data_IF_819765683728
#
_entry.id   IF_819765683728
#
_cell.length_a   1.000
_cell.length_b   1.000
_cell.length_c   1.000
_cell.angle_alpha   90.00
_cell.angle_beta   90.00
_cell.angle_gamma   90.00
#
_symmetry.space_group_name_H-M   'P 1'
#
loop_
_entity.id
_entity.type
_entity.pdbx_description
1 polymer ?
#
# COMPACT_ATOMS: atom_id res chain seq x y z
N UNK A 1 0.52 2.12 -31.38
CA UNK A 1 0.67 1.76 -29.63
C UNK A 1 -0.28 1.14 -29.29
N UNK A 2 -1.24 0.90 -30.11
CA UNK A 2 -2.00 -0.16 -29.16
C UNK A 2 -1.23 -1.95 -28.92
N UNK A 3 -0.82 -2.19 -30.62
CA UNK A 3 0.44 -3.50 -29.88
C UNK A 3 1.59 -3.54 -29.06
N UNK A 4 2.14 -2.45 -28.56
CA UNK A 4 3.27 -1.93 -28.14
C UNK A 4 2.83 -2.37 -26.62
N UNK A 5 1.42 -1.48 -26.47
CA UNK A 5 0.57 -1.93 -24.64
C UNK A 5 0.41 -3.31 -24.69
N UNK A 6 -0.10 -4.13 -26.05
CA UNK A 6 -0.60 -5.60 -25.65
C UNK A 6 0.43 -6.33 -25.57
N UNK A 7 1.63 -6.05 -26.24
CA UNK A 7 2.92 -7.16 -26.00
C UNK A 7 3.40 -6.95 -24.36
N UNK A 8 3.50 -5.22 -23.94
CA UNK A 8 4.06 -4.71 -22.50
C UNK A 8 3.04 -5.68 -21.33
N UNK A 9 1.76 -5.94 -21.77
CA UNK A 9 0.79 -6.69 -20.99
C UNK A 9 0.65 -8.19 -20.83
N UNK A 10 1.61 -8.63 -22.07
CA UNK A 10 1.55 -9.90 -22.43
C UNK A 10 2.50 -10.46 -21.58
N UNK A 11 3.58 -9.67 -21.57
CA UNK A 11 5.63 -9.78 -21.32
C UNK A 11 5.14 -9.17 -19.90
N UNK A 12 4.08 -8.74 -19.39
CA UNK A 12 4.14 -8.69 -17.91
C UNK A 12 3.50 -9.85 -16.84
N UNK A 13 2.23 -10.53 -17.75
CA UNK A 13 1.75 -11.48 -17.00
C UNK A 13 2.59 -12.72 -17.14
N UNK A 14 3.59 -13.35 -18.40
CA UNK A 14 4.58 -13.87 -18.09
C UNK A 14 5.25 -13.70 -17.14
N UNK A 15 6.03 -12.52 -17.06
CA UNK A 15 7.04 -12.61 -15.96
C UNK A 15 6.65 -12.32 -14.71
N UNK A 16 5.55 -12.19 -14.12
CA UNK A 16 4.84 -12.19 -13.14
C UNK A 16 4.35 -13.59 -12.91
N UNK A 17 3.73 -14.43 -13.41
CA UNK A 17 3.72 -15.82 -13.53
C UNK A 17 4.82 -16.88 -13.62
N UNK A 18 6.08 -16.47 -14.09
CA UNK A 18 7.62 -16.80 -13.68
C UNK A 18 7.82 -16.53 -12.60
N UNK A 19 7.61 -15.29 -12.06
CA UNK A 19 8.54 -14.75 -10.66
C UNK A 19 6.87 -15.56 -9.48
N UNK A 20 6.48 -15.89 -9.80
CA UNK A 20 4.87 -16.74 -8.80
C UNK A 20 5.76 -18.41 -8.91
N UNK A 21 5.82 -18.82 -9.75
CA UNK A 21 6.63 -19.83 -9.94
C UNK A 21 7.86 -20.47 -9.45
N UNK A 22 8.88 -19.23 -9.49
CA UNK A 22 10.08 -19.72 -8.61
C UNK A 22 9.79 -18.67 -7.11
N UNK A 23 9.17 -18.11 -6.93
CA UNK A 23 9.02 -17.94 -5.35
C UNK A 23 8.73 -18.99 -4.82
N UNK A 24 7.30 -20.05 -5.36
CA UNK A 24 6.83 -21.23 -5.02
C UNK A 24 8.14 -22.16 -4.82
N UNK A 25 8.84 -22.47 -5.77
CA UNK A 25 9.87 -23.23 -6.16
C UNK A 25 10.95 -23.05 -5.14
N UNK A 26 11.48 -21.92 -4.34
CA UNK A 26 12.04 -21.61 -3.33
C UNK A 26 11.64 -21.55 -1.82
N UNK A 27 10.23 -21.26 -1.94
CA UNK A 27 10.00 -21.24 -0.93
C UNK A 27 8.78 -22.06 -0.93
N UNK A 28 8.94 -23.59 -0.79
CA UNK A 28 8.54 -25.16 -1.29
C UNK A 28 7.49 -24.94 -0.19
N UNK A 29 7.53 -24.46 1.25
CA UNK A 29 7.43 -24.84 2.54
C UNK A 29 6.56 -23.69 3.21
N UNK A 30 6.04 -22.96 1.95
CA UNK A 30 5.16 -21.70 2.62
C UNK A 30 3.58 -22.00 1.44
N UNK A 31 2.45 -21.74 2.07
CA UNK A 31 1.53 -21.94 1.51
C UNK A 31 1.16 -20.65 0.37
N UNK A 32 0.51 -21.56 -0.76
CA UNK A 32 -0.17 -20.71 -2.16
C UNK A 32 0.00 -19.22 -2.09
N UNK A 33 -1.09 -18.92 -1.01
CA UNK A 33 -1.61 -17.77 -0.21
C UNK A 33 -0.03 -16.79 0.19
N UNK A 34 1.05 -17.29 0.97
CA UNK A 34 2.28 -16.24 1.53
C UNK A 34 2.70 -16.20 -0.03
N UNK A 35 3.53 -17.08 -1.14
CA UNK A 35 3.75 -17.25 -2.07
C UNK A 35 2.69 -15.84 -2.89
N UNK A 36 1.98 -16.33 -3.30
CA UNK A 36 1.24 -14.59 -3.46
C UNK A 36 1.72 -13.77 -2.93
N UNK A 37 1.44 -13.22 -1.62
CA UNK A 37 1.78 -12.02 -1.16
C UNK A 37 3.39 -11.80 -0.50
N UNK A 38 4.31 -12.59 -1.13
CA UNK A 38 5.44 -12.28 -1.77
C UNK A 38 5.48 -11.59 -2.70
N UNK A 39 5.12 -12.23 -4.24
CA UNK A 39 4.85 -11.47 -5.28
C UNK A 39 4.05 -10.33 -5.03
N UNK A 40 3.29 -10.22 -4.90
CA UNK A 40 2.70 -8.67 -4.32
C UNK A 40 3.19 -8.23 -3.63
N UNK A 41 3.92 -7.90 -2.69
CA UNK A 41 5.01 -7.21 -2.06
C UNK A 41 6.20 -6.78 -3.57
N UNK A 42 6.35 -7.63 -3.90
CA UNK A 42 7.73 -7.75 -5.36
C UNK A 42 7.11 -6.33 -6.08
N UNK A 43 5.83 -6.69 -6.46
CA UNK A 43 4.87 -6.21 -7.73
C UNK A 43 4.72 -4.73 -6.98
N UNK A 44 4.61 -4.49 -5.75
CA UNK A 44 4.01 -3.50 -5.10
C UNK A 44 5.70 -2.30 -5.35
N UNK A 45 6.51 -3.11 -4.60
CA UNK A 45 7.95 -2.56 -5.04
C UNK A 45 8.33 -1.87 -5.83
N UNK A 46 8.65 -3.05 -6.76
CA UNK A 46 8.91 -2.61 -8.57
C UNK A 46 7.79 -1.71 -9.06
N UNK A 47 6.58 -1.41 -8.89
CA UNK A 47 5.79 -0.54 -9.10
C UNK A 47 6.54 0.86 -8.70
N UNK A 48 6.04 1.17 -7.33
CA UNK A 48 6.65 1.82 -7.02
C UNK A 48 7.95 2.74 -7.24
N UNK A 49 8.97 1.65 -7.37
CA UNK A 49 10.28 2.29 -7.82
C UNK A 49 10.52 2.91 -9.19
N UNK A 50 9.79 1.94 -10.03
CA UNK A 50 9.54 2.69 -11.31
C UNK A 50 8.36 3.64 -12.13
N UNK A 51 7.91 4.17 -11.08
CA UNK A 51 6.84 4.85 -11.01
C UNK A 51 7.81 6.28 -10.60
N UNK A 52 8.09 6.29 -9.40
CA UNK A 52 9.43 6.94 -8.85
C UNK A 52 10.54 7.22 -9.73
N UNK A 53 10.74 6.43 -10.47
CA UNK A 53 12.32 6.30 -11.48
C UNK A 53 11.60 7.61 -13.05
N UNK A 54 10.41 7.46 -13.12
CA UNK A 54 9.85 7.81 -14.11
C UNK A 54 10.00 9.38 -14.13
N UNK A 55 9.26 9.86 -12.63
CA UNK A 55 9.12 11.09 -12.69
C UNK A 55 10.89 12.18 -12.70
N UNK A 56 10.26 13.14 -13.92
CA UNK A 56 11.81 13.79 -14.38
C UNK A 56 12.12 15.11 -13.16
N UNK A 57 10.57 15.79 -12.62
CA UNK A 57 11.07 16.62 -11.54
C UNK A 57 10.28 16.38 -10.29
N UNK A 58 10.96 16.05 -9.15
CA UNK A 58 10.72 16.30 -7.87
C UNK A 58 10.48 17.91 -7.13
N UNK A 59 11.36 18.59 -7.93
CA UNK A 59 11.01 19.94 -6.57
C UNK A 59 9.69 20.46 -6.48
N UNK A 60 8.39 20.06 -7.05
CA UNK A 60 7.09 20.08 -6.77
C UNK A 60 6.03 19.15 -7.01
N UNK A 61 6.06 18.00 -5.70
CA UNK A 61 5.60 17.06 -5.96
C UNK A 61 4.44 16.86 -6.17
N UNK A 62 3.68 18.18 -5.61
CA UNK A 62 1.66 18.26 -5.30
C UNK A 62 1.69 20.01 -5.96
N UNK A 63 1.06 19.72 -6.49
CA UNK A 63 0.00 21.53 -7.10
C UNK A 63 -0.32 22.44 -5.74
N UNK A 64 0.30 23.05 -6.02
CA UNK A 64 -0.33 24.14 -4.73
C UNK A 64 -1.99 24.59 -5.04
N UNK A 65 -2.59 24.75 -3.94
CA UNK A 65 -4.67 24.97 -3.90
C UNK A 65 -4.79 25.92 -4.99
N UNK A 66 -5.65 25.67 -5.64
CA UNK A 66 -5.90 26.46 -7.19
C UNK A 66 -5.20 26.57 -8.17
N UNK A 67 -4.10 25.93 -8.13
CA UNK A 67 -3.24 26.43 -9.51
C UNK A 67 -3.60 24.84 -10.24
N UNK A 68 -3.46 25.36 -11.86
CA UNK A 68 -3.72 23.98 -12.63
C UNK A 68 -2.57 23.08 -12.89
N UNK A 69 -2.53 22.04 -12.85
CA UNK A 69 -1.16 20.98 -13.03
C UNK A 69 -0.87 21.02 -13.84
N UNK A 70 0.11 21.10 -14.24
CA UNK A 70 1.08 20.68 -15.77
C UNK A 70 1.41 19.32 -15.55
N UNK A 71 1.40 18.70 -16.82
CA UNK A 71 1.42 17.37 -16.95
C UNK A 71 2.22 17.14 -15.72
N UNK A 72 3.48 17.02 -15.56
CA UNK A 72 4.76 16.81 -14.74
C UNK A 72 4.43 16.61 -13.15
N UNK A 73 3.66 17.46 -13.19
CA UNK A 73 3.13 17.72 -11.71
C UNK A 73 2.03 16.83 -11.30
N UNK A 74 1.04 16.32 -12.57
CA UNK A 74 0.12 15.08 -12.49
C UNK A 74 0.79 14.21 -12.29
N UNK A 75 2.08 13.87 -12.69
CA UNK A 75 3.05 12.53 -12.91
C UNK A 75 3.26 12.28 -11.13
N UNK A 76 3.62 13.52 -10.59
CA UNK A 76 4.65 13.35 -9.10
C UNK A 76 3.59 13.63 -8.41
N UNK A 77 2.49 13.66 -8.64
CA UNK A 77 0.82 13.42 -7.26
C UNK A 77 0.87 12.26 -7.44
N UNK A 78 0.92 11.65 -8.61
CA UNK A 78 0.11 10.02 -8.90
C UNK A 78 1.47 9.35 -8.30
N UNK A 79 2.46 9.48 -8.19
CA UNK A 79 3.60 8.88 -7.48
C UNK A 79 3.28 9.02 -6.12
N UNK A 80 3.41 9.93 -5.48
CA UNK A 80 3.10 10.64 -4.46
C UNK A 80 2.01 10.00 -3.94
N UNK A 81 0.64 9.39 -4.40
CA UNK A 81 -0.28 8.56 -4.22
C UNK A 81 0.05 7.49 -4.19
N UNK A 82 0.61 6.82 -4.90
CA UNK A 82 1.31 5.02 -4.90
C UNK A 82 1.96 5.43 -3.71
N UNK A 83 2.72 6.31 -3.67
CA UNK A 83 3.84 5.64 -2.01
C UNK A 83 2.45 5.53 -1.06
N UNK A 84 1.87 6.20 -0.83
CA UNK A 84 1.26 6.80 0.12
C UNK A 84 0.10 5.87 0.31
N UNK A 85 -0.32 4.73 -0.61
CA UNK A 85 -0.92 4.10 -0.52
C UNK A 85 -0.60 2.56 -0.63
N UNK A 86 1.07 2.25 -0.77
CA UNK A 86 1.83 0.85 -0.73
C UNK A 86 2.38 1.01 0.27
N UNK A 87 2.66 1.46 1.02
CA UNK A 87 3.90 1.62 2.11
C UNK A 87 3.66 0.97 3.21
N UNK A 88 2.33 0.84 3.46
CA UNK A 88 1.59 -0.24 4.49
C UNK A 88 1.57 -1.61 4.00
N UNK A 89 1.50 -1.64 2.80
CA UNK A 89 0.85 -2.96 2.03
C UNK A 89 2.32 -3.94 2.73
N UNK A 90 3.39 -3.77 2.46
CA UNK A 90 4.58 -4.97 3.05
C UNK A 90 3.98 -5.38 4.36
N UNK A 91 3.55 -4.72 5.18
CA UNK A 91 3.68 -4.34 6.64
C UNK A 91 2.35 -5.41 6.65
N UNK A 92 1.52 -5.31 5.99
CA UNK A 92 -0.16 -6.07 5.87
C UNK A 92 0.71 -7.68 5.71
N UNK A 93 1.10 -7.49 4.28
CA UNK A 93 1.53 -9.44 3.77
C UNK A 93 2.13 -9.88 5.14
N UNK A 94 3.41 -9.28 5.98
CA UNK A 94 4.01 -9.47 6.77
C UNK A 94 3.22 -10.22 7.32
N UNK A 95 2.64 -9.18 8.37
CA UNK A 95 1.56 -9.98 9.49
C UNK A 95 0.09 -11.09 9.08
N UNK A 96 -0.01 -10.98 7.92
CA UNK A 96 -0.42 -12.33 7.25
C UNK A 96 0.03 -13.45 7.24
N UNK A 97 1.87 -13.12 6.38
CA UNK A 97 2.90 -14.48 6.58
C UNK A 97 3.09 -14.59 7.99
N UNK A 98 3.37 -13.93 8.94
CA UNK A 98 3.50 -14.78 10.57
C UNK A 98 2.65 -15.23 10.91
N UNK A 99 1.31 -14.75 10.78
CA UNK A 99 -0.19 -15.96 11.11
C UNK A 99 0.17 -17.39 10.51
N UNK A 100 0.37 -17.30 8.92
CA UNK A 100 0.48 -18.41 8.46
C UNK A 100 1.12 -19.32 8.56
N UNK A 101 2.99 -19.03 8.88
CA UNK A 101 3.97 -19.49 9.94
C UNK A 101 4.03 -20.12 11.54
N UNK A 102 2.54 -19.72 11.75
CA UNK A 102 1.85 -20.44 13.39
C UNK A 102 2.41 -19.58 14.49
N UNK A 103 2.89 -18.28 13.98
CA UNK A 103 3.39 -16.99 14.64
C UNK A 103 1.80 -16.35 15.17
N UNK A 104 1.19 -16.55 15.02
CA UNK A 104 -0.68 -15.80 15.79
C UNK A 104 -0.36 -15.67 17.27
N UNK A 105 -0.37 -14.55 17.35
CA UNK A 105 -0.81 -13.67 18.88
C UNK A 105 1.15 -13.98 19.59
N UNK A 106 2.20 -14.12 18.87
CA UNK A 106 3.18 -14.05 19.44
C UNK A 106 3.27 -12.56 19.73
N UNK A 107 4.72 -12.13 19.77
CA UNK A 107 5.15 -10.77 20.04
C UNK A 107 5.20 -10.33 18.69
N UNK A 108 6.48 -11.03 18.22
CA UNK A 108 6.21 -10.54 16.87
C UNK A 108 5.18 -10.51 15.63
N UNK A 109 4.33 -10.55 15.70
CA UNK A 109 3.09 -10.59 15.21
C UNK A 109 2.02 -9.38 15.68
N UNK A 110 2.57 -8.97 17.03
CA UNK A 110 1.58 -7.70 17.37
C UNK A 110 2.51 -6.72 17.16
N UNK A 111 4.27 -6.65 17.07
CA UNK A 111 4.74 -6.08 16.60
C UNK A 111 4.71 -5.48 14.87
N UNK A 112 4.20 -6.62 14.28
CA UNK A 112 3.81 -6.39 12.85
C UNK A 112 2.44 -5.36 12.71
N UNK A 113 1.41 -6.04 13.67
CA UNK A 113 0.84 -5.31 13.30
C UNK A 113 0.48 -4.48 13.94
N UNK A 114 0.86 -3.78 14.84
CA UNK A 114 1.55 -2.42 15.31
C UNK A 114 2.23 -1.63 14.62
N UNK A 115 3.15 -1.86 14.01
CA UNK A 115 4.11 -1.64 12.56
C UNK A 115 3.47 -0.82 11.36
N UNK A 116 2.26 -2.00 11.22
CA UNK A 116 1.07 -1.71 9.92
C UNK A 116 0.45 -0.76 10.28
N UNK A 117 -0.22 -0.77 11.40
CA UNK A 117 -0.96 0.26 12.43
C UNK A 117 -0.62 1.87 12.33
N UNK A 118 0.85 2.04 13.00
CA UNK A 118 1.59 3.42 12.89
C UNK A 118 1.73 3.43 10.84
N UNK A 119 2.50 2.86 10.84
CA UNK A 119 2.16 3.03 8.92
C UNK A 119 1.59 3.13 8.48
N UNK A 120 0.27 2.82 8.47
CA UNK A 120 -1.09 3.18 7.58
C UNK A 120 -1.49 4.54 8.40
N UNK A 121 -1.05 4.52 9.43
CA UNK A 121 -2.32 5.49 10.17
C UNK A 121 -1.41 7.10 9.59
N UNK A 122 0.41 7.29 9.64
CA UNK A 122 0.87 7.79 9.15
C UNK A 122 0.81 8.22 7.47
N UNK A 123 0.56 7.57 6.45
CA UNK A 123 0.57 7.41 4.93
C UNK A 123 -0.96 7.81 4.63
N UNK A 124 -1.55 7.14 5.39
CA UNK A 124 -3.32 7.25 4.90
C UNK A 124 -4.24 8.46 5.91
N UNK A 125 -3.96 8.33 7.13
CA UNK A 125 -4.94 9.65 7.85
C UNK A 125 -3.90 10.69 8.09
N UNK A 126 -2.49 10.83 7.51
CA UNK A 126 -1.95 12.72 7.74
C UNK A 126 -1.92 12.48 6.57
N UNK A 127 -0.82 11.88 5.58
CA UNK A 127 -0.31 12.27 4.27
C UNK A 127 -1.76 12.34 3.32
N UNK A 128 -2.64 11.22 3.27
CA UNK A 128 -3.99 10.95 2.56
C UNK A 128 -4.75 11.81 2.76
N UNK A 129 -5.50 12.34 3.77
CA UNK A 129 -5.85 13.76 3.26
C UNK A 129 -5.50 15.10 2.79
N UNK A 130 -4.16 14.89 3.31
CA UNK A 130 -3.21 16.44 2.63
C UNK A 130 -3.28 16.20 1.32
N UNK A 131 -2.91 14.78 0.44
CA UNK A 131 -3.18 14.83 -1.11
C UNK A 131 -4.61 14.96 -1.33
N UNK A 132 -5.41 14.77 -0.80
CA UNK A 132 -6.41 14.46 -1.36
C UNK A 132 -7.02 16.25 -0.93
N UNK A 133 -7.07 16.84 -0.06
CA UNK A 133 -7.46 18.28 -0.18
C UNK A 133 -7.08 19.12 -1.07
N UNK A 134 -5.00 18.39 -1.13
CA UNK A 134 -4.75 19.39 -2.76
C UNK A 134 -4.73 19.31 -3.87
N UNK A 135 -5.31 17.85 -4.57
CA UNK A 135 -5.97 17.55 -5.18
C UNK A 135 -7.48 18.07 -5.91
N UNK A 136 -8.36 18.10 -4.88
CA UNK A 136 -9.47 18.26 -4.52
C UNK A 136 -9.75 19.70 -4.61
N UNK A 137 -9.10 20.59 -4.17
CA UNK A 137 -8.93 22.13 -4.33
C UNK A 137 -8.62 22.88 -5.81
N UNK A 138 -7.38 22.24 -6.22
CA UNK A 138 -6.44 22.15 -7.09
C UNK A 138 -7.70 22.17 -9.01
N UNK A 139 -7.60 22.41 -10.11
CA UNK A 139 -8.60 22.67 -10.87
C UNK A 139 -8.28 21.28 -12.02
N UNK A 140 -8.72 20.10 -11.34
CA UNK A 140 -8.80 18.95 -11.84
C UNK A 140 -9.91 18.40 -12.00
N UNK A 141 -9.87 17.46 -13.03
CA UNK A 141 -11.37 17.11 -13.51
C UNK A 141 -12.02 16.24 -12.09
N UNK A 142 -13.60 16.40 -12.47
CA UNK A 142 -14.55 15.78 -11.70
C UNK A 142 -13.90 14.58 -10.61
N UNK A 143 -13.43 13.82 -11.80
CA UNK A 143 -13.30 12.44 -11.91
C UNK A 143 -12.12 11.92 -10.72
N UNK A 144 -10.81 12.83 -10.64
CA UNK A 144 -9.69 12.80 -9.91
C UNK A 144 -10.20 12.95 -8.50
N UNK A 145 -10.90 14.05 -8.54
CA UNK A 145 -11.36 14.33 -7.28
C UNK A 145 -12.34 13.46 -6.58
N UNK A 146 -12.80 13.05 -7.50
CA UNK A 146 -14.12 11.80 -6.65
C UNK A 146 -13.21 10.48 -6.45
N UNK A 147 -12.20 10.13 -6.95
CA UNK A 147 -11.01 8.87 -6.72
C UNK A 147 -10.25 9.46 -5.74
N UNK A 148 -10.08 10.72 -5.54
CA UNK A 148 -9.39 11.06 -4.25
C UNK A 148 -10.21 10.93 -3.04
N UNK A 149 -11.57 11.05 -3.14
CA UNK A 149 -12.21 11.15 -2.45
C UNK A 149 -12.52 9.58 -1.53
N UNK A 150 -12.66 9.17 -3.02
CA UNK A 150 -13.09 7.35 -2.48
C UNK A 150 -11.80 6.59 -2.19
N UNK A 151 -10.58 6.84 -2.17
CA UNK A 151 -9.27 6.46 -1.46
C UNK A 151 -9.58 6.65 -0.20
N UNK A 152 -9.61 8.14 -0.19
CA UNK A 152 -9.60 8.89 1.69
C UNK A 152 -10.86 7.91 2.13
N UNK A 153 -11.99 7.34 1.72
CA UNK A 153 -13.04 7.02 2.28
C UNK A 153 -12.95 5.63 2.52
N UNK A 154 -11.76 4.86 1.56
CA UNK A 154 -11.82 3.24 1.89
C UNK A 154 -10.94 3.17 2.65
N UNK A 155 -9.76 4.73 2.70
CA UNK A 155 -8.56 4.75 3.94
C UNK A 155 -9.42 4.56 5.26
N UNK A 156 -9.89 5.36 5.46
CA UNK A 156 -11.06 5.62 6.53
C UNK A 156 -11.74 4.42 7.06
N UNK A 157 -12.08 3.91 6.73
CA UNK A 157 -12.77 2.21 6.78
C UNK A 157 -11.85 1.23 7.11
N UNK A 158 -10.77 1.12 6.35
CA UNK A 158 -9.22 0.22 6.73
C UNK A 158 -9.31 0.36 8.40
N UNK A 159 -9.33 2.29 8.46
CA UNK A 159 -8.10 2.25 9.54
C UNK A 159 -9.22 2.13 10.83
N UNK A 160 -11.04 2.33 10.52
CA UNK A 160 -11.24 2.00 11.65
C UNK A 160 -11.47 0.65 11.90
N UNK A 161 -11.33 -1.08 11.32
CA UNK A 161 -10.85 -1.92 11.71
C UNK A 161 -9.46 -2.28 12.13
N UNK A 162 -8.57 -1.31 11.48
CA UNK A 162 -7.20 -1.44 12.57
C UNK A 162 -7.36 -1.01 13.82
N UNK A 163 -7.97 0.09 13.93
CA UNK A 163 -7.64 0.08 15.75
C UNK A 163 -9.00 -0.41 16.42
N UNK A 164 -9.88 -1.10 15.70
CA UNK A 164 -10.52 -2.06 16.53
C UNK A 164 -9.64 -3.05 16.53
N UNK A 165 -9.00 -3.75 15.87
CA UNK A 165 -7.64 -4.98 15.72
C UNK A 165 -7.11 -4.56 16.99
N UNK A 166 -6.14 -3.58 16.68
CA UNK A 166 -5.26 -3.23 17.86
C UNK A 166 -5.76 -2.80 19.38
N UNK A 167 -6.76 -2.11 19.69
CA UNK A 167 -7.76 -2.15 20.80
C UNK A 167 -7.81 -3.48 21.11
N UNK A 168 -8.25 -4.44 20.49
CA UNK A 168 -8.75 -5.90 20.89
C UNK A 168 -7.54 -6.79 21.28
N UNK A 169 -6.15 -6.57 20.91
CA UNK A 169 -5.10 -7.11 21.36
C UNK A 169 -4.84 -6.64 22.07
N UNK A 170 -4.56 -5.06 23.03
CA UNK A 170 -4.14 -4.61 23.96
C UNK A 170 -4.77 -4.95 25.01
N UNK A 171 -6.28 -5.11 24.87
CA UNK A 171 -6.91 -5.72 25.86
C UNK A 171 -6.68 -6.85 26.26
N UNK A 172 -6.90 -8.09 25.24
CA UNK A 172 -6.40 -9.58 25.20
C UNK A 172 -5.02 -9.50 26.40
N UNK A 173 -4.26 -8.85 25.48
CA UNK A 173 -2.43 -8.97 26.47
C UNK A 173 -2.67 -8.16 27.84
N UNK A 174 -3.62 -7.31 28.25
CA UNK A 174 -3.45 -7.16 29.95
C UNK A 174 -4.43 -8.06 30.27
N UNK A 175 -5.41 -8.43 30.08
CA UNK A 175 -6.19 -9.58 30.76
C UNK A 175 -5.37 -10.46 31.19
N UNK A 176 -4.24 -11.00 29.97
CA UNK A 176 -3.18 -12.28 30.19
C UNK A 176 -2.76 -11.95 31.69
N UNK A 177 -2.18 -10.62 31.49
CA UNK A 177 -0.54 -10.15 32.53
C UNK A 177 -1.62 -9.77 33.28
N UNK A 178 -2.47 -10.01 33.55
CA UNK A 178 -3.29 -9.80 35.02
C UNK A 178 -3.33 -11.15 35.77
N UNK A 179 -3.25 -12.00 35.21
CA UNK A 179 -3.64 -13.53 35.57
C UNK A 179 -2.49 -14.69 35.93
N UNK A 180 -1.19 -14.21 35.50
CA UNK A 180 0.34 -14.45 35.70
C UNK A 180 0.74 -13.52 36.51
#
# INVERSE_FOLDING_TARGET
MEDYIVRLIVLGVISWSVVFLLVRKIFSNLSFNSCNRIVSTIHAALAVTLASLSVQDWRCPVCPAAAKSSHWQCGSEMVAALWITEISSPFLHMRELLKELGYKDTDANLAADFAFAVIFSLARMIGGPYLAYVTVTADNPILIKAMALGLLAVSVFWFYKIARMVRYKLIKRSGHNKVT
#
